data_IF_272222582406
#
_entry.id   IF_272222582406
#
_cell.length_a   1.000
_cell.length_b   1.000
_cell.length_c   1.000
_cell.angle_alpha   90.00
_cell.angle_beta   90.00
_cell.angle_gamma   90.00
#
_symmetry.space_group_name_H-M   'P 1'
#
loop_
_entity.id
_entity.type
_entity.pdbx_description
1 polymer ?
#
# COMPACT_ATOMS: atom_id res chain seq x y z
N UNK A 1 -55.87 -27.50 -20.20
CA UNK A 1 -54.94 -27.90 -19.17
C UNK A 1 -53.69 -27.82 -20.78
N UNK A 2 -52.79 -27.09 -20.85
CA UNK A 2 -51.71 -26.58 -19.66
C UNK A 2 -50.96 -25.54 -19.86
N UNK A 3 -50.86 -24.45 -19.65
CA UNK A 3 -49.80 -23.40 -19.88
C UNK A 3 -47.90 -23.85 -19.34
N UNK A 4 -47.62 -23.17 -20.99
CA UNK A 4 -46.40 -23.26 -21.17
C UNK A 4 -45.98 -22.90 -19.44
N UNK A 5 -45.16 -23.49 -19.12
CA UNK A 5 -43.98 -22.60 -17.85
C UNK A 5 -42.60 -22.84 -18.69
N UNK A 6 -42.23 -21.93 -19.59
CA UNK A 6 -41.13 -21.73 -19.49
C UNK A 6 -39.79 -21.13 -18.53
N UNK A 7 -39.41 -22.08 -18.00
CA UNK A 7 -38.65 -21.89 -16.23
C UNK A 7 -37.18 -21.23 -17.28
N UNK A 8 -37.26 -19.73 -17.15
CA UNK A 8 -36.04 -19.14 -17.70
C UNK A 8 -35.36 -19.14 -16.23
N UNK A 9 -34.62 -19.90 -16.53
CA UNK A 9 -33.27 -20.20 -15.77
C UNK A 9 -32.32 -18.84 -15.17
N UNK A 10 -32.99 -18.12 -14.48
CA UNK A 10 -31.86 -16.81 -14.25
C UNK A 10 -31.01 -17.25 -13.26
N UNK A 11 -29.81 -17.15 -13.85
CA UNK A 11 -28.22 -17.48 -13.25
C UNK A 11 -28.45 -15.77 -12.49
N UNK A 12 -28.25 -15.84 -11.70
CA UNK A 12 -27.82 -15.34 -10.54
C UNK A 12 -26.31 -15.46 -9.92
N UNK A 13 -25.64 -14.42 -10.99
CA UNK A 13 -24.03 -14.09 -10.71
C UNK A 13 -24.29 -13.88 -9.19
N UNK A 14 -23.85 -14.52 -8.03
CA UNK A 14 -23.62 -13.68 -6.75
C UNK A 14 -22.10 -13.73 -6.81
N UNK A 15 -21.81 -12.33 -7.49
CA UNK A 15 -20.38 -11.30 -7.41
C UNK A 15 -20.13 -11.65 -5.90
N UNK A 16 -19.87 -12.47 -4.69
CA UNK A 16 -18.91 -12.34 -3.49
C UNK A 16 -17.33 -11.59 -3.99
N UNK A 17 -17.78 -10.07 -4.00
CA UNK A 17 -17.32 -9.28 -3.55
C UNK A 17 -16.79 -9.54 -2.09
N UNK A 18 -16.17 -10.48 -1.73
CA UNK A 18 -15.62 -10.38 -0.58
C UNK A 18 -14.60 -9.34 -0.21
N UNK A 19 -15.79 -8.88 0.58
CA UNK A 19 -14.38 -7.69 1.33
C UNK A 19 -13.61 -8.33 1.96
N UNK A 20 -12.27 -8.75 1.36
CA UNK A 20 -11.19 -8.83 1.52
C UNK A 20 -10.64 -7.61 2.73
N UNK A 21 -11.09 -8.53 3.64
CA UNK A 21 -10.43 -7.63 5.07
C UNK A 21 -8.94 -7.21 4.66
N UNK A 22 -8.78 -5.83 4.48
CA UNK A 22 -8.03 -5.12 3.74
C UNK A 22 -7.15 -5.11 5.07
N UNK A 23 -6.20 -6.14 4.84
CA UNK A 23 -4.70 -6.42 5.71
C UNK A 23 -3.87 -4.90 5.70
N UNK A 24 -4.64 -4.18 6.70
CA UNK A 24 -3.66 -2.61 6.77
C UNK A 24 -2.34 -2.45 6.81
N UNK A 25 -1.35 -1.90 5.30
CA UNK A 25 -0.42 -1.92 5.79
C UNK A 25 -0.06 -0.89 6.10
N UNK A 26 1.21 -1.12 6.89
CA UNK A 26 1.62 0.00 7.67
C UNK A 26 1.95 0.99 7.12
N UNK A 27 2.24 2.71 8.12
CA UNK A 27 2.50 3.17 7.03
C UNK A 27 3.88 3.59 6.96
N UNK A 28 4.26 4.29 5.85
CA UNK A 28 6.06 4.09 5.90
C UNK A 28 7.18 5.52 7.12
N UNK A 29 7.77 5.55 7.48
CA UNK A 29 8.22 6.06 8.47
C UNK A 29 9.73 5.19 8.64
N UNK A 30 10.57 6.12 9.33
CA UNK A 30 11.77 5.52 9.64
C UNK A 30 12.03 3.98 10.47
N UNK A 31 11.07 3.98 11.41
CA UNK A 31 10.75 2.77 12.10
C UNK A 31 10.20 1.99 11.56
N UNK A 32 9.31 1.84 10.52
CA UNK A 32 8.86 0.49 9.97
C UNK A 32 9.37 0.57 8.24
N UNK A 33 10.50 1.66 7.86
CA UNK A 33 11.44 0.77 6.29
C UNK A 33 12.56 1.09 6.66
N UNK A 34 13.21 0.84 8.45
CA UNK A 34 14.43 0.18 8.31
C UNK A 34 14.39 -1.15 9.51
N UNK A 35 16.16 -1.78 9.88
CA UNK A 35 15.95 -2.71 10.30
C UNK A 35 15.01 -4.09 10.64
N UNK A 36 15.19 -4.70 11.45
CA UNK A 36 14.41 -6.04 11.96
C UNK A 36 12.88 -5.71 11.90
N UNK A 37 12.11 -4.57 12.27
CA UNK A 37 10.88 -3.96 12.45
C UNK A 37 10.52 -4.00 10.51
N UNK A 38 11.06 -3.79 9.48
CA UNK A 38 10.97 -3.52 8.13
C UNK A 38 10.46 -5.15 7.36
N UNK A 39 11.46 -6.58 8.56
CA UNK A 39 11.57 -7.50 7.90
C UNK A 39 10.55 -8.19 9.08
N UNK A 40 10.11 -8.05 10.03
CA UNK A 40 9.10 -8.05 10.47
C UNK A 40 7.93 -7.96 10.27
N UNK A 41 7.37 -6.68 9.34
CA UNK A 41 6.19 -6.18 8.97
C UNK A 41 6.21 -7.41 7.53
N UNK A 42 7.25 -6.88 6.98
CA UNK A 42 7.13 -8.07 5.32
C UNK A 42 6.81 -9.55 5.81
N UNK A 43 7.08 -10.38 6.79
CA UNK A 43 6.79 -11.41 7.51
C UNK A 43 5.37 -11.66 7.80
N UNK A 44 4.95 -10.62 8.22
CA UNK A 44 3.76 -10.21 8.73
C UNK A 44 2.52 -10.29 7.91
N UNK A 45 2.71 -9.66 6.69
CA UNK A 45 1.82 -9.67 5.47
C UNK A 45 1.22 -10.41 4.93
N UNK A 46 0.39 -10.90 4.48
CA UNK A 46 -0.18 -12.61 4.38
C UNK A 46 -0.18 -12.31 2.76
N UNK A 47 -1.08 -11.02 2.28
CA UNK A 47 -0.69 -11.22 0.84
C UNK A 47 0.82 -10.22 0.23
N UNK A 48 0.77 -10.76 -1.18
CA UNK A 48 1.94 -10.21 -2.21
C UNK A 48 1.87 -8.98 -2.22
N UNK A 49 0.38 -8.79 -2.88
CA UNK A 49 0.04 -7.08 -3.08
C UNK A 49 0.26 -6.26 -1.92
N UNK A 50 0.10 -6.31 -0.58
CA UNK A 50 0.38 -5.55 0.29
C UNK A 50 1.77 -5.50 0.70
N UNK A 51 2.31 -6.66 0.66
CA UNK A 51 4.19 -6.47 0.74
C UNK A 51 4.55 -5.60 -0.17
N UNK A 52 4.19 -5.94 -1.46
CA UNK A 52 4.83 -4.98 -2.28
C UNK A 52 4.20 -3.26 -2.72
N UNK A 53 3.19 -3.24 -1.85
CA UNK A 53 3.16 -1.66 -1.41
C UNK A 53 3.34 -1.37 -0.21
N UNK A 54 3.63 -2.02 0.50
CA UNK A 54 4.83 -1.59 1.68
C UNK A 54 6.41 -1.59 1.01
N UNK A 55 6.91 -2.23 0.34
CA UNK A 55 7.91 -2.09 0.06
C UNK A 55 8.36 -0.58 -0.91
N UNK A 56 6.94 -0.51 -1.90
CA UNK A 56 7.00 0.71 -2.42
C UNK A 56 6.80 1.79 -1.59
N UNK A 57 5.93 1.73 -1.01
CA UNK A 57 5.58 3.30 0.26
C UNK A 57 7.44 2.98 1.31
N UNK A 58 7.50 2.43 1.19
CA UNK A 58 9.54 2.87 1.73
C UNK A 58 9.95 3.55 1.34
N UNK A 59 10.21 2.44 0.03
CA UNK A 59 11.17 3.28 -1.11
C UNK A 59 10.71 4.46 -1.49
N UNK A 60 9.72 5.35 -1.41
CA UNK A 60 9.42 6.05 -2.06
C UNK A 60 9.53 7.26 -0.72
N UNK A 61 9.38 6.90 0.82
CA UNK A 61 9.90 7.88 1.74
C UNK A 61 10.94 7.78 2.13
N UNK A 62 11.84 6.50 1.71
CA UNK A 62 13.42 6.90 1.70
C UNK A 62 14.03 8.03 0.46
N UNK A 63 13.55 8.07 -0.87
CA UNK A 63 12.83 9.41 -1.88
C UNK A 63 13.01 10.31 -1.50
N UNK A 64 12.03 10.60 -0.71
CA UNK A 64 11.57 11.47 -0.15
C UNK A 64 12.45 12.53 0.88
N UNK A 65 13.03 11.26 1.63
CA UNK A 65 13.93 12.07 2.98
C UNK A 65 15.36 12.44 1.83
N UNK A 66 15.83 11.95 1.30
CA UNK A 66 16.66 12.93 0.56
C UNK A 66 16.34 14.26 0.02
N UNK A 67 15.30 14.29 -0.45
CA UNK A 67 15.60 15.86 -0.95
C UNK A 67 15.09 16.54 0.18
N UNK A 68 14.97 16.16 1.97
CA UNK A 68 14.38 16.99 2.74
C UNK A 68 15.59 17.63 3.09
N UNK A 69 17.02 16.62 2.93
CA UNK A 69 18.04 17.03 3.45
C UNK A 69 18.79 18.81 3.27
N UNK A 70 18.03 19.42 2.64
CA UNK A 70 18.36 20.75 2.19
C UNK A 70 18.79 21.58 3.26
N UNK A 71 19.64 22.28 3.30
CA UNK A 71 19.43 23.06 4.72
C UNK A 71 20.30 24.61 3.95
N UNK A 72 19.68 25.49 4.06
CA UNK A 72 19.85 26.83 3.84
C UNK A 72 21.46 27.04 4.37
N UNK A 73 22.40 27.19 4.48
CA UNK A 73 23.55 27.78 3.88
C UNK A 73 23.79 29.07 4.17
N UNK A 74 23.81 29.78 5.12
CA UNK A 74 24.30 31.40 4.98
C UNK A 74 25.27 31.71 4.15
N UNK A 75 24.97 32.37 2.82
CA UNK A 75 26.58 32.63 2.02
C UNK A 75 27.14 33.36 2.91
N UNK A 76 28.44 33.47 2.87
CA UNK A 76 29.94 34.44 3.66
C UNK A 76 29.50 35.53 3.10
N UNK A 77 29.75 36.53 4.47
CA UNK A 77 29.30 37.33 4.53
C UNK A 77 30.30 38.30 2.92
N UNK A 78 29.33 39.31 2.79
CA UNK A 78 29.48 40.06 1.19
C UNK A 78 31.01 40.93 1.67
N UNK A 79 32.19 40.75 0.60
CA UNK A 79 33.46 41.90 0.61
C UNK A 79 33.37 42.94 -0.22
N UNK A 80 32.60 43.01 -1.04
CA UNK A 80 32.54 44.02 -2.21
C UNK A 80 32.60 45.16 -1.70
#
# INVERSE_FOLDING_TARGET
MKHIVGISAAIVMACSLSAQADEKVPAPNEKNCSGSTYDQILASLSKDSDRNEFVFNCKSFNQARKHTEWKFEKSPPDDF
#
